data_IF_481742354460
#
_entry.id   IF_481742354460
#
_cell.length_a   1.000
_cell.length_b   1.000
_cell.length_c   1.000
_cell.angle_alpha   90.00
_cell.angle_beta   90.00
_cell.angle_gamma   90.00
#
_symmetry.space_group_name_H-M   'P 1'
#
loop_
_entity.id
_entity.type
_entity.pdbx_description
1 polymer ?
#
# COMPACT_ATOMS: atom_id res chain seq x y z
N UNK A 1 -20.35 11.75 -3.11
CA UNK A 1 -19.10 11.82 -2.05
C UNK A 1 -18.31 13.13 -2.76
N UNK A 2 -17.40 13.85 -1.89
CA UNK A 2 -15.86 14.56 -2.17
C UNK A 2 -15.20 14.07 -3.37
N UNK A 3 -15.45 14.39 -4.51
CA UNK A 3 -14.49 13.98 -5.44
C UNK A 3 -12.85 14.09 -4.88
N UNK A 4 -12.45 12.84 -4.72
CA UNK A 4 -10.87 12.98 -4.50
C UNK A 4 -10.09 13.40 -5.88
N UNK A 5 -9.44 14.52 -5.72
CA UNK A 5 -8.75 14.75 -7.08
C UNK A 5 -7.06 13.86 -6.53
N UNK A 6 -6.66 13.91 -7.77
CA UNK A 6 -5.24 13.34 -8.17
C UNK A 6 -4.33 13.84 -9.00
N UNK A 7 -2.88 13.84 -8.82
CA UNK A 7 -2.60 13.00 -7.42
C UNK A 7 -2.48 13.74 -6.17
N UNK A 8 -2.00 13.15 -5.36
CA UNK A 8 -2.41 13.78 -3.90
C UNK A 8 -1.47 13.13 -2.79
N UNK A 9 -0.97 14.07 -1.65
CA UNK A 9 -0.42 12.99 -1.18
C UNK A 9 -0.78 11.79 -0.41
N UNK A 10 0.18 10.46 -0.08
CA UNK A 10 -0.84 9.66 0.99
C UNK A 10 -1.39 10.12 2.03
N UNK A 11 -2.56 9.90 2.50
CA UNK A 11 -3.79 10.00 3.27
C UNK A 11 -3.07 9.06 4.87
N UNK A 12 -2.82 10.03 6.33
CA UNK A 12 -2.46 9.48 7.22
C UNK A 12 -2.84 7.71 7.18
N UNK A 13 -4.14 7.10 6.71
CA UNK A 13 -4.37 5.61 7.00
C UNK A 13 -3.43 4.83 5.87
N UNK A 14 -2.96 5.46 4.55
CA UNK A 14 -2.50 4.63 3.47
C UNK A 14 -1.00 4.39 3.59
N UNK A 15 -0.17 5.15 4.51
CA UNK A 15 1.20 5.78 4.87
C UNK A 15 1.47 4.68 6.06
N UNK A 16 0.17 4.67 7.06
CA UNK A 16 0.57 3.98 8.24
C UNK A 16 0.28 2.24 7.95
N UNK A 17 -0.68 1.94 6.92
CA UNK A 17 -0.51 0.85 6.22
C UNK A 17 0.45 0.51 4.98
N UNK A 18 0.55 1.00 4.24
CA UNK A 18 2.18 0.83 3.81
C UNK A 18 3.28 0.69 4.50
N UNK A 19 3.85 1.39 5.80
CA UNK A 19 4.77 1.68 6.58
C UNK A 19 4.68 0.18 7.43
N UNK A 20 3.39 -0.50 7.73
CA UNK A 20 3.16 -1.58 8.95
C UNK A 20 3.94 -2.64 7.92
N UNK A 21 3.05 -3.17 6.34
CA UNK A 21 3.44 -3.89 6.28
C UNK A 21 5.29 -4.11 5.68
N UNK A 22 5.27 -3.33 5.37
CA UNK A 22 7.04 -3.39 5.01
C UNK A 22 7.68 -3.27 6.47
N UNK A 23 6.99 -2.90 7.26
CA UNK A 23 8.14 -3.12 8.36
C UNK A 23 7.95 -4.28 9.33
N UNK A 24 6.67 -4.95 9.18
CA UNK A 24 6.54 -6.15 9.43
C UNK A 24 5.98 -7.63 8.77
N UNK A 25 6.40 -7.73 7.47
CA UNK A 25 6.76 -8.54 6.73
C UNK A 25 7.80 -9.02 6.60
N UNK A 26 8.97 -8.02 6.72
CA UNK A 26 10.56 -8.70 6.74
C UNK A 26 11.27 -8.67 5.15
N UNK A 27 10.46 -7.74 4.23
CA UNK A 27 10.82 -7.78 3.33
C UNK A 27 12.01 -7.33 3.09
N UNK A 28 12.73 -7.79 1.90
CA UNK A 28 14.31 -7.20 1.60
C UNK A 28 13.96 -5.96 1.41
N UNK A 29 15.64 -5.11 1.09
CA UNK A 29 15.26 -3.38 0.98
C UNK A 29 14.41 -2.61 1.53
N UNK A 30 14.07 -2.84 2.73
CA UNK A 30 13.42 -2.51 4.10
C UNK A 30 13.14 -0.74 4.01
N UNK A 31 14.57 -0.50 4.25
CA UNK A 31 14.66 1.06 4.54
C UNK A 31 14.44 1.66 3.33
N UNK A 32 15.08 1.13 2.27
CA UNK A 32 14.90 1.79 0.51
C UNK A 32 13.08 1.65 0.30
N UNK A 33 12.78 1.04 0.48
CA UNK A 33 11.27 1.27 0.58
C UNK A 33 10.36 1.96 1.50
N UNK A 34 10.77 2.11 3.03
CA UNK A 34 10.48 3.06 3.33
C UNK A 34 10.87 4.66 3.24
N UNK A 35 11.78 4.74 2.22
CA UNK A 35 12.14 5.95 2.09
C UNK A 35 11.14 6.22 1.05
N UNK A 36 11.02 5.20 -0.14
CA UNK A 36 10.13 5.60 -0.67
C UNK A 36 8.52 5.58 -0.81
N UNK A 37 8.08 5.26 0.64
CA UNK A 37 6.45 5.48 1.09
C UNK A 37 6.70 7.00 1.13
N UNK A 38 7.77 7.80 1.79
CA UNK A 38 7.88 9.08 2.02
C UNK A 38 7.65 9.86 1.43
N UNK A 39 8.21 9.43 -0.13
CA UNK A 39 8.68 10.15 -1.62
C UNK A 39 7.41 9.76 -1.79
N UNK A 40 6.28 9.18 -1.80
CA UNK A 40 5.12 8.84 -2.70
C UNK A 40 3.82 9.61 -2.61
N UNK A 41 2.99 9.41 -3.67
CA UNK A 41 2.18 9.63 -3.86
C UNK A 41 1.24 8.88 -4.19
N UNK A 42 -0.14 9.21 -4.01
CA UNK A 42 -1.70 8.43 -4.41
C UNK A 42 -1.76 9.12 -5.69
N UNK A 43 -1.54 8.40 -7.14
CA UNK A 43 -2.27 8.96 -8.61
C UNK A 43 -3.39 8.31 -8.85
N UNK A 44 -4.11 7.49 -8.73
CA UNK A 44 -5.16 7.05 -8.67
C UNK A 44 -6.25 6.20 -7.90
N UNK A 45 -7.37 6.25 -7.60
CA UNK A 45 -8.54 5.17 -6.74
C UNK A 45 -8.58 3.91 -7.58
N UNK A 46 -9.08 2.66 -7.30
CA UNK A 46 -9.53 1.98 -8.30
C UNK A 46 -10.62 2.31 -8.69
N UNK A 47 -11.39 1.55 -9.49
CA UNK A 47 -12.84 1.70 -10.24
C UNK A 47 -14.09 0.79 -9.05
N UNK A 48 -14.02 0.67 -8.11
CA UNK A 48 -14.63 0.30 -7.34
C UNK A 48 -14.52 1.28 -6.14
N UNK A 49 -15.25 1.13 -5.15
CA UNK A 49 -15.49 2.17 -4.23
C UNK A 49 -14.46 1.66 -2.61
N UNK A 50 -13.70 0.83 -3.01
CA UNK A 50 -12.70 0.56 -2.12
C UNK A 50 -11.85 1.32 -2.52
N UNK A 51 -10.80 1.18 -0.98
CA UNK A 51 -9.99 1.73 -0.74
C UNK A 51 -8.30 2.09 -1.27
N UNK A 52 -8.28 0.82 -2.78
CA UNK A 52 -7.02 0.94 -3.14
C UNK A 52 -6.65 2.01 -3.77
N UNK A 53 -5.49 1.87 -4.16
CA UNK A 53 -4.70 3.37 -4.83
C UNK A 53 -3.28 2.75 -5.69
N UNK A 54 -3.11 3.32 -6.94
CA UNK A 54 -2.39 3.46 -7.16
C UNK A 54 -1.14 4.45 -6.68
N UNK A 55 0.08 4.08 -7.00
CA UNK A 55 1.32 4.91 -5.71
C UNK A 55 2.31 4.94 -7.37
N UNK A 56 3.04 6.92 -7.35
CA UNK A 56 3.82 7.06 -7.76
C UNK A 56 4.94 7.52 -6.59
N UNK A 57 6.22 7.48 -6.86
CA UNK A 57 7.54 7.22 -6.07
C UNK A 57 8.25 8.66 -6.69
N UNK A 58 8.68 10.20 -5.94
CA UNK A 58 9.41 10.39 -6.82
C UNK A 58 11.21 10.20 -7.33
N UNK A 59 10.86 9.45 -8.01
CA UNK A 59 12.42 8.70 -8.38
C UNK A 59 13.82 9.96 -8.18
N UNK A 60 14.03 11.25 -7.76
CA UNK A 60 14.42 12.26 -7.13
C UNK A 60 14.57 12.19 -5.72
N UNK A 61 13.65 11.62 -4.95
CA UNK A 61 13.99 11.49 -3.72
C UNK A 61 13.49 10.17 -3.00
N UNK A 62 13.92 9.14 -3.66
CA UNK A 62 14.23 7.55 -3.30
C UNK A 62 14.85 6.99 -4.18
N UNK A 63 15.37 6.17 -3.99
CA UNK A 63 16.06 4.56 -4.76
C UNK A 63 15.18 3.48 -4.80
N UNK A 64 15.06 3.13 -6.85
CA UNK A 64 14.59 1.76 -6.86
C UNK A 64 14.99 0.69 -5.96
N UNK A 65 14.15 -0.70 -5.79
CA UNK A 65 14.52 -1.80 -4.93
C UNK A 65 14.61 -3.01 -6.61
N UNK A 66 15.60 -3.52 -6.36
CA UNK A 66 15.86 -4.77 -7.08
C UNK A 66 14.84 -6.35 -6.72
N UNK A 67 14.34 -6.35 -5.59
CA UNK A 67 13.18 -7.16 -5.39
C UNK A 67 12.29 -7.15 -5.91
N UNK A 68 11.32 -8.10 -6.40
CA UNK A 68 10.68 -7.96 -7.50
C UNK A 68 9.63 -9.00 -7.47
N UNK A 69 9.05 -9.51 -6.30
CA UNK A 69 8.29 -10.31 -5.79
C UNK A 69 6.68 -9.27 -5.94
N UNK A 70 5.59 -10.05 -6.27
CA UNK A 70 4.95 -10.10 -6.39
C UNK A 70 2.84 -10.29 -6.27
N UNK A 71 3.04 -10.50 -4.86
CA UNK A 71 3.02 -8.95 -3.99
C UNK A 71 4.35 -8.65 -3.30
N UNK A 72 4.63 -7.89 -3.15
CA UNK A 72 6.06 -7.85 -2.00
C UNK A 72 5.76 -8.12 -0.53
N UNK A 73 4.64 -8.25 -0.31
CA UNK A 73 4.15 -7.94 1.30
C UNK A 73 2.72 -7.71 1.58
N UNK A 74 2.32 -9.00 2.19
CA UNK A 74 1.07 -8.81 2.61
C UNK A 74 0.81 -8.93 3.83
N UNK A 75 -0.38 -8.56 4.27
CA UNK A 75 -1.01 -9.11 5.58
C UNK A 75 -2.83 -9.17 5.90
N UNK A 76 -2.79 -9.63 6.57
CA UNK A 76 -4.96 -9.96 6.82
C UNK A 76 -4.94 -9.58 7.52
N UNK A 77 -6.55 -8.63 7.40
CA UNK A 77 -7.83 -8.23 8.51
C UNK A 77 -8.56 -8.71 8.64
N UNK A 78 -9.59 -8.41 9.61
CA UNK A 78 -10.55 -9.24 9.78
C UNK A 78 -11.91 -9.90 8.59
N UNK A 79 -11.59 -8.49 7.34
CA UNK A 79 -12.66 -9.11 6.34
C UNK A 79 -12.10 -9.17 5.16
N UNK A 80 -10.23 -9.25 4.90
CA UNK A 80 -9.91 -9.23 4.51
C UNK A 80 -8.33 -8.91 3.87
N UNK A 81 -7.33 -8.87 3.30
CA UNK A 81 -6.21 -8.61 2.96
C UNK A 81 -5.69 -7.17 2.62
N UNK A 82 -4.69 -6.71 2.66
CA UNK A 82 -3.77 -5.68 2.47
C UNK A 82 -2.63 -5.84 1.95
N UNK A 83 -1.98 -5.26 0.63
CA UNK A 83 -1.03 -6.27 -0.09
C UNK A 83 -0.42 -4.59 -0.72
N UNK A 84 1.06 -4.83 -0.92
CA UNK A 84 1.77 -4.02 -1.51
C UNK A 84 2.35 -4.42 -2.74
N UNK A 85 2.29 -3.21 -3.86
CA UNK A 85 3.67 -3.88 -4.97
C UNK A 85 4.46 -2.87 -5.63
N UNK A 86 5.19 -3.90 -6.25
CA UNK A 86 6.77 -2.82 -7.06
C UNK A 86 6.73 -3.38 -7.99
N UNK A 87 6.88 -2.30 -9.51
CA UNK A 87 6.96 -2.18 -10.62
C UNK A 87 8.05 -1.63 -10.94
N UNK A 88 8.87 -2.20 -11.54
CA UNK A 88 10.30 -1.26 -12.28
C UNK A 88 11.11 -1.00 -11.01
N UNK A 89 11.16 -1.22 -9.83
CA UNK A 89 11.77 -1.30 -8.57
C UNK A 89 11.06 0.25 -7.81
N UNK A 90 9.71 0.49 -8.37
CA UNK A 90 9.07 1.54 -7.30
C UNK A 90 8.15 0.80 -7.00
N UNK A 91 7.32 1.08 -6.11
CA UNK A 91 6.01 1.13 -5.21
C UNK A 91 5.17 1.52 -6.02
N UNK A 92 4.33 0.82 -6.51
CA UNK A 92 2.75 0.76 -7.57
C UNK A 92 1.88 0.78 -6.81
N UNK A 93 1.50 -0.29 -5.63
CA UNK A 93 0.08 0.08 -5.43
C UNK A 93 -0.29 -0.75 -4.30
N UNK A 94 -0.93 0.04 -3.37
CA UNK A 94 -1.42 0.13 -2.20
C UNK A 94 -2.98 -0.99 -2.34
N UNK A 95 -3.24 -2.13 -2.32
CA UNK A 95 -4.67 -2.90 -2.78
C UNK A 95 -4.96 -3.68 -1.48
N UNK A 96 -6.32 -3.37 -1.03
CA UNK A 96 -7.49 -3.72 -0.46
C UNK A 96 -8.20 -4.55 -1.11
N UNK A 97 -8.33 -6.10 -0.71
CA UNK A 97 -9.31 -7.09 -0.85
C UNK A 97 -10.10 -7.51 0.30
N UNK A 98 -11.55 -7.88 0.19
CA UNK A 98 -12.38 -7.99 0.84
C UNK A 98 -13.85 -9.22 0.66
N UNK A 99 -13.97 -10.58 1.62
CA UNK A 99 -14.30 -10.64 1.29
C UNK A 99 -16.30 -10.76 1.35
N UNK A 100 -16.80 -10.31 2.32
CA UNK A 100 -18.16 -10.14 2.67
C UNK A 100 -18.65 -8.92 2.94
N UNK A 101 -17.71 -7.92 2.88
CA UNK A 101 -18.78 -6.42 3.44
C UNK A 101 -18.85 -5.60 2.16
N UNK A 102 -20.56 -5.78 2.28
CA UNK A 102 -21.02 -4.55 1.38
C UNK A 102 -21.91 -3.26 2.00
N UNK A 103 -21.84 -2.25 2.43
CA UNK A 103 -20.82 -1.85 1.19
C UNK A 103 -19.39 -1.61 1.31
N UNK A 104 -18.50 -1.65 0.68
CA UNK A 104 -16.83 -2.11 0.57
C UNK A 104 -16.27 -1.09 1.95
N UNK A 105 -15.21 -1.63 2.36
CA UNK A 105 -14.23 -0.85 2.77
C UNK A 105 -14.37 0.54 2.55
N UNK A 106 -14.01 1.48 3.20
CA UNK A 106 -13.69 3.37 2.73
C UNK A 106 -12.55 3.45 2.95
N UNK A 107 -12.01 2.71 3.85
CA UNK A 107 -10.29 3.09 4.45
C UNK A 107 -9.40 1.82 4.61
N UNK A 108 -8.06 2.22 4.29
CA UNK A 108 -7.46 0.81 4.88
C UNK A 108 -7.33 0.50 6.59
N UNK A 109 -7.44 -0.65 6.81
CA UNK A 109 -7.33 -1.32 7.95
C UNK A 109 -6.17 -0.06 8.97
N UNK A 110 -6.25 0.07 10.87
CA UNK A 110 -5.08 0.64 11.10
C UNK A 110 -4.00 -0.43 11.24
N UNK A 111 -3.13 -0.26 11.35
CA UNK A 111 -1.85 -1.25 11.38
C UNK A 111 -2.36 -2.61 12.80
N UNK A 112 -2.91 -1.74 13.72
CA UNK A 112 -3.21 -2.66 14.78
C UNK A 112 -4.73 -3.75 15.02
N UNK A 113 -4.79 -3.50 13.52
CA UNK A 113 -6.07 -4.61 13.24
C UNK A 113 -5.69 -5.75 11.65
N UNK A 114 -4.06 -5.42 11.42
CA UNK A 114 -3.33 -5.99 10.55
C UNK A 114 -2.68 -7.36 10.98
N UNK A 115 -2.62 -8.27 10.59
CA UNK A 115 -1.93 -9.83 11.42
C UNK A 115 -1.30 -10.46 9.78
N UNK A 116 -0.84 -11.71 10.91
CA UNK A 116 -0.20 -12.36 9.90
C UNK A 116 0.53 -11.88 8.17
N UNK A 117 1.47 -10.79 8.65
CA UNK A 117 2.12 -10.08 7.96
C UNK A 117 3.18 -11.40 7.19
N UNK A 118 3.49 -11.21 5.54
CA UNK A 118 3.91 -11.64 4.94
C UNK A 118 4.75 -11.62 3.35
N UNK A 119 6.08 -11.95 3.58
CA UNK A 119 6.77 -12.05 1.99
C UNK A 119 6.29 -12.38 1.12
N UNK A 120 6.44 -12.12 0.12
CA UNK A 120 6.14 -12.84 -1.41
C UNK A 120 7.17 -13.03 -1.95
#
# INVERSE_FOLDING_TARGET
MPSVSFPRPLSPPERAALRDLIERAGVPERDVLLAQVDAAEALSGCACPCPTISLRVDPTAAEPVEYTAKPIATADYDDGAVMVWVEDGWLSHLELTWYVADPPPSAFPPPTSMSNHRVG
#
